data_IF_539640424679
#
_entry.id   IF_539640424679
#
_cell.length_a   1.000
_cell.length_b   1.000
_cell.length_c   1.000
_cell.angle_alpha   90.00
_cell.angle_beta   90.00
_cell.angle_gamma   90.00
#
_symmetry.space_group_name_H-M   'P 1'
#
loop_
_entity.id
_entity.type
_entity.pdbx_description
1 polymer ?
#
# COMPACT_ATOMS: atom_id res chain seq x y z
N UNK A 1 25.77 -42.76 -28.70
CA UNK A 1 24.69 -42.10 -29.21
C UNK A 1 23.89 -40.95 -27.55
N UNK A 2 24.41 -39.88 -27.79
CA UNK A 2 23.74 -38.88 -26.52
C UNK A 2 22.71 -38.87 -27.23
N UNK A 3 21.27 -39.30 -25.97
CA UNK A 3 20.13 -38.63 -26.31
C UNK A 3 19.99 -37.37 -25.65
N UNK A 4 20.24 -36.02 -26.10
CA UNK A 4 19.85 -34.79 -25.96
C UNK A 4 18.10 -34.82 -25.46
N UNK A 5 18.26 -34.57 -24.04
CA UNK A 5 17.18 -34.77 -23.44
C UNK A 5 16.39 -33.35 -23.59
N UNK A 6 15.47 -33.17 -24.32
CA UNK A 6 14.39 -31.86 -24.92
C UNK A 6 14.01 -30.92 -24.24
N UNK A 7 14.43 -30.18 -23.43
CA UNK A 7 13.46 -29.52 -21.84
C UNK A 7 12.30 -29.07 -22.90
N UNK A 8 11.48 -29.28 -22.13
CA UNK A 8 9.71 -29.32 -22.30
C UNK A 8 9.84 -27.47 -21.72
N UNK A 9 10.02 -26.45 -22.74
CA UNK A 9 9.36 -24.98 -22.58
C UNK A 9 7.81 -25.10 -22.21
N UNK A 10 7.83 -24.55 -20.76
CA UNK A 10 6.48 -24.99 -19.96
C UNK A 10 5.97 -23.39 -20.57
N UNK A 11 5.41 -22.91 -21.84
CA UNK A 11 4.59 -22.30 -22.23
C UNK A 11 3.09 -22.69 -21.36
N UNK A 12 2.88 -22.28 -20.04
CA UNK A 12 1.82 -22.39 -19.28
C UNK A 12 0.93 -21.03 -20.20
N UNK A 13 0.46 -20.97 -20.52
CA UNK A 13 -0.66 -19.89 -21.17
C UNK A 13 -2.06 -20.23 -20.65
N UNK A 14 -1.26 -19.92 -18.60
CA UNK A 14 -2.43 -20.19 -17.85
C UNK A 14 -3.13 -18.69 -18.37
N UNK A 15 -4.36 -19.20 -18.97
CA UNK A 15 -5.52 -18.47 -19.31
C UNK A 15 -5.75 -17.57 -17.68
N UNK A 16 -5.38 -16.80 -16.86
CA UNK A 16 -5.67 -16.45 -16.11
C UNK A 16 -6.76 -16.01 -15.50
N UNK A 17 -8.06 -16.04 -14.59
CA UNK A 17 -9.17 -15.76 -14.46
C UNK A 17 -9.02 -13.78 -14.13
N UNK A 18 -9.19 -13.00 -15.00
CA UNK A 18 -9.21 -11.72 -14.56
C UNK A 18 -9.90 -11.16 -13.91
N UNK A 19 -10.42 -11.37 -13.35
CA UNK A 19 -11.59 -11.75 -11.96
C UNK A 19 -11.10 -11.13 -10.44
N UNK A 20 -9.77 -11.69 -10.02
CA UNK A 20 -8.91 -11.10 -8.99
C UNK A 20 -8.07 -10.55 -9.32
N UNK A 21 -7.50 -9.33 -9.99
CA UNK A 21 -5.95 -8.98 -10.77
C UNK A 21 -4.96 -8.73 -9.24
N UNK A 22 -5.94 -8.30 -8.46
CA UNK A 22 -4.30 -8.56 -7.25
C UNK A 22 -3.88 -9.84 -6.74
N UNK A 23 -5.13 -11.15 -6.57
CA UNK A 23 -4.21 -12.43 -6.04
C UNK A 23 -3.67 -13.08 -7.02
N UNK A 24 -4.08 -12.69 -8.48
CA UNK A 24 -3.39 -12.83 -9.68
C UNK A 24 -1.56 -12.45 -9.98
N UNK A 25 -1.73 -10.83 -9.18
CA UNK A 25 -0.41 -9.89 -9.21
C UNK A 25 0.39 -10.93 -7.91
N UNK A 26 0.27 -11.08 -6.81
CA UNK A 26 0.87 -11.93 -5.69
C UNK A 26 1.38 -13.31 -5.74
N UNK A 27 0.55 -14.01 -6.72
CA UNK A 27 0.87 -15.33 -7.27
C UNK A 27 2.01 -15.72 -8.35
N UNK A 28 2.22 -13.99 -9.46
CA UNK A 28 3.12 -14.16 -10.42
C UNK A 28 4.26 -13.41 -10.40
N UNK A 29 3.95 -12.27 -9.28
CA UNK A 29 5.37 -11.42 -9.46
C UNK A 29 5.87 -12.40 -7.90
N UNK A 30 7.28 -12.59 -7.93
CA UNK A 30 7.95 -13.14 -6.91
C UNK A 30 9.06 -12.51 -6.77
N UNK A 31 9.62 -11.23 -7.59
CA UNK A 31 10.56 -10.24 -7.19
C UNK A 31 10.21 -8.77 -7.88
N UNK A 32 10.77 -7.42 -7.25
CA UNK A 32 10.16 -6.54 -7.67
C UNK A 32 8.46 -6.23 -7.49
N UNK A 33 7.76 -6.39 -6.60
CA UNK A 33 6.71 -6.02 -5.89
C UNK A 33 6.44 -4.62 -5.60
N UNK A 34 7.55 -3.75 -5.30
CA UNK A 34 7.66 -2.43 -4.81
C UNK A 34 7.56 -2.11 -6.10
N UNK A 35 8.52 -2.10 -7.23
CA UNK A 35 8.46 -1.33 -8.09
C UNK A 35 6.90 -1.29 -8.93
N UNK A 36 6.93 -2.72 -8.81
CA UNK A 36 5.03 -2.84 -9.63
C UNK A 36 4.25 -2.14 -8.74
N UNK A 37 4.10 -1.97 -7.50
CA UNK A 37 3.10 -1.22 -7.09
C UNK A 37 2.92 0.06 -7.57
N UNK A 38 4.09 0.23 -7.30
CA UNK A 38 4.30 1.92 -7.79
C UNK A 38 3.78 2.55 -9.41
N UNK A 39 4.45 1.51 -10.25
CA UNK A 39 3.89 1.72 -11.88
C UNK A 39 2.01 1.35 -11.72
N UNK A 40 1.98 0.03 -11.12
CA UNK A 40 0.39 0.28 -11.00
C UNK A 40 -0.37 1.34 -10.63
N UNK A 41 0.05 2.34 -9.56
CA UNK A 41 -0.49 3.34 -8.93
C UNK A 41 -0.61 4.49 -10.15
N UNK A 42 0.61 4.93 -10.44
CA UNK A 42 1.06 5.71 -11.89
C UNK A 42 -0.02 5.48 -13.05
N UNK A 43 -0.16 3.63 -13.25
CA UNK A 43 -0.96 3.62 -14.28
C UNK A 43 -2.48 4.25 -14.17
N UNK A 44 -2.92 4.09 -12.81
CA UNK A 44 -4.07 4.00 -12.14
C UNK A 44 -4.91 5.25 -12.47
N UNK A 45 -3.81 6.13 -12.15
CA UNK A 45 -3.51 7.70 -12.65
C UNK A 45 -3.79 8.36 -13.82
N UNK A 46 -3.03 7.94 -14.38
CA UNK A 46 -3.04 8.02 -15.95
C UNK A 46 -3.90 7.81 -16.15
N UNK A 47 -5.12 6.30 -16.32
CA UNK A 47 -6.14 6.37 -16.74
C UNK A 47 -6.91 7.22 -15.96
N UNK A 48 -7.22 7.55 -15.03
CA UNK A 48 -7.84 8.79 -14.45
C UNK A 48 -8.12 9.65 -15.39
N UNK A 49 -6.74 10.18 -15.41
CA UNK A 49 -6.66 11.25 -16.08
C UNK A 49 -7.29 11.45 -17.55
N UNK A 50 -6.68 10.60 -18.32
CA UNK A 50 -6.95 10.03 -19.70
C UNK A 50 -8.49 9.97 -20.27
N UNK A 51 -9.01 9.17 -19.47
CA UNK A 51 -10.21 8.56 -19.45
C UNK A 51 -11.09 10.07 -18.77
N UNK A 52 -10.95 10.64 -17.89
CA UNK A 52 -11.75 11.33 -16.63
C UNK A 52 -12.66 10.55 -16.15
N UNK A 53 -12.14 9.30 -15.82
CA UNK A 53 -12.72 8.41 -15.41
C UNK A 53 -12.96 8.74 -13.38
N UNK A 54 -14.67 8.56 -13.47
CA UNK A 54 -15.05 8.38 -12.17
C UNK A 54 -15.45 7.25 -11.21
N UNK A 55 -14.43 6.44 -11.79
CA UNK A 55 -14.33 5.14 -10.69
C UNK A 55 -13.50 5.36 -9.53
N UNK A 56 -14.43 4.58 -8.56
CA UNK A 56 -13.37 4.67 -6.99
C UNK A 56 -12.05 4.15 -7.46
N UNK A 57 -11.25 4.52 -6.27
CA UNK A 57 -9.93 4.18 -6.49
C UNK A 57 -9.71 2.42 -6.51
N UNK A 58 -10.04 1.48 -5.86
CA UNK A 58 -10.00 0.22 -5.97
C UNK A 58 -10.57 -0.30 -7.40
N UNK A 59 -11.37 0.51 -8.10
CA UNK A 59 -11.88 0.17 -9.59
C UNK A 59 -10.83 0.28 -10.39
N UNK A 60 -10.03 1.63 -10.27
CA UNK A 60 -8.73 2.19 -10.78
C UNK A 60 -7.81 1.31 -10.96
N UNK A 61 -7.24 0.42 -9.67
CA UNK A 61 -6.58 -0.36 -9.88
C UNK A 61 -6.75 -1.51 -10.24
N UNK A 62 -7.79 -2.03 -9.94
CA UNK A 62 -8.49 -3.07 -10.30
C UNK A 62 -7.92 -3.12 -12.23
N UNK A 63 -8.57 -1.74 -12.89
CA UNK A 63 -8.16 -1.84 -13.97
C UNK A 63 -6.64 -1.62 -14.78
N UNK A 64 -6.17 -0.93 -13.86
CA UNK A 64 -4.82 -0.74 -14.29
C UNK A 64 -3.94 -2.07 -14.39
N UNK A 65 -4.42 -3.22 -13.04
CA UNK A 65 -3.81 -4.44 -12.78
C UNK A 65 -4.53 -5.05 -14.55
N UNK A 66 -5.39 -5.05 -14.77
CA UNK A 66 -6.07 -5.78 -15.89
C UNK A 66 -5.34 -5.73 -17.11
N UNK A 67 -5.16 -4.19 -17.13
CA UNK A 67 -4.17 -3.73 -18.76
C UNK A 67 -2.56 -4.20 -18.45
N UNK A 68 -1.86 -4.10 -17.10
CA UNK A 68 -1.21 -4.54 -17.10
C UNK A 68 -0.82 -6.19 -17.32
N UNK A 69 -1.26 -6.46 -16.38
CA UNK A 69 -1.35 -8.41 -16.71
C UNK A 69 -2.08 -9.06 -17.65
N UNK A 70 -2.50 -8.13 -18.71
CA UNK A 70 -3.21 -8.57 -19.39
C UNK A 70 -2.11 -7.74 -20.97
N UNK A 71 -1.15 -7.59 -20.56
CA UNK A 71 -0.19 -7.26 -21.31
C UNK A 71 -0.16 -6.07 -22.68
N UNK A 72 -1.63 -5.18 -21.97
CA UNK A 72 -1.90 -4.29 -22.62
C UNK A 72 -0.99 -2.90 -22.89
N UNK A 73 0.04 -2.67 -21.65
CA UNK A 73 0.81 -1.72 -21.52
C UNK A 73 1.81 -2.70 -20.55
N UNK A 74 3.11 -2.06 -21.08
CA UNK A 74 4.68 -2.93 -20.04
C UNK A 74 4.73 -1.94 -19.03
N UNK A 75 5.34 -2.21 -18.51
CA UNK A 75 6.27 -1.67 -17.14
C UNK A 75 6.99 -0.49 -17.70
N UNK A 76 7.87 -0.80 -18.62
CA UNK A 76 8.88 0.03 -18.79
C UNK A 76 8.20 1.23 -19.46
N UNK A 77 6.98 1.15 -20.55
CA UNK A 77 6.21 2.23 -21.25
C UNK A 77 5.45 2.93 -20.06
N UNK A 78 5.14 2.18 -19.08
CA UNK A 78 5.10 3.21 -17.53
C UNK A 78 5.84 4.33 -17.08
N UNK A 79 7.23 3.51 -17.21
CA UNK A 79 8.42 4.55 -16.35
C UNK A 79 8.71 5.15 -17.29
N UNK A 80 8.53 5.50 -18.85
CA UNK A 80 8.80 6.81 -19.34
C UNK A 80 7.50 7.62 -19.95
N UNK A 81 6.25 7.35 -18.96
CA UNK A 81 5.76 8.13 -18.42
C UNK A 81 6.09 9.88 -18.19
N UNK A 82 6.14 10.84 -18.31
CA UNK A 82 6.01 12.37 -17.84
C UNK A 82 5.57 12.21 -16.08
N UNK A 83 6.59 12.61 -15.45
CA UNK A 83 6.09 12.73 -13.74
C UNK A 83 5.09 12.83 -13.35
N UNK A 84 4.23 12.18 -12.69
CA UNK A 84 3.07 13.27 -12.45
C UNK A 84 2.93 14.48 -11.99
N UNK A 85 2.05 15.22 -12.23
CA UNK A 85 1.62 16.95 -11.91
C UNK A 85 1.80 16.76 -9.87
N UNK A 86 2.37 17.42 -9.44
CA UNK A 86 2.47 17.39 -8.01
C UNK A 86 0.86 18.01 -7.40
N UNK A 87 0.84 16.85 -6.63
CA UNK A 87 -0.35 17.07 -5.99
C UNK A 87 -0.38 18.01 -5.22
N UNK A 88 -0.91 19.40 -4.98
CA UNK A 88 -0.84 20.21 -3.82
C UNK A 88 -1.23 19.12 -2.50
N UNK A 89 -0.42 19.38 -1.79
CA UNK A 89 -0.65 18.54 -0.23
C UNK A 89 -1.81 19.08 0.38
N UNK A 90 -2.96 18.87 0.52
CA UNK A 90 -3.66 19.42 1.71
C UNK A 90 -2.92 18.82 2.97
N UNK A 91 -2.61 19.21 3.59
CA UNK A 91 -1.94 19.08 4.75
C UNK A 91 -3.35 19.24 5.49
N UNK A 92 -3.74 17.58 5.90
CA UNK A 92 -4.90 17.68 6.59
C UNK A 92 -4.24 17.19 7.84
N UNK A 93 -4.87 18.34 8.62
CA UNK A 93 -5.12 18.51 10.30
C UNK A 93 -5.62 17.28 10.84
N UNK A 94 -4.59 15.95 10.79
CA UNK A 94 -4.71 14.61 11.95
C UNK A 94 -4.97 15.62 13.21
N UNK A 95 -5.81 16.14 13.44
CA UNK A 95 -5.39 16.15 15.26
C UNK A 95 -5.87 14.59 15.85
N UNK A 96 -5.10 14.10 16.17
CA UNK A 96 -4.87 13.21 17.32
C UNK A 96 -5.61 13.64 18.41
N UNK A 97 -6.86 13.27 18.89
CA UNK A 97 -7.81 13.31 20.59
C UNK A 97 -7.33 13.44 21.65
N UNK A 98 -6.15 14.23 22.48
CA UNK A 98 -5.40 13.88 22.89
C UNK A 98 -6.67 13.27 24.38
N UNK A 99 -6.83 12.34 24.34
CA UNK A 99 -7.09 11.54 25.75
C UNK A 99 -6.46 11.85 27.05
N UNK A 100 -7.25 13.04 27.73
CA UNK A 100 -7.12 13.54 29.05
C UNK A 100 -7.93 12.47 29.95
N UNK A 101 -6.06 11.92 30.33
CA UNK A 101 -6.55 10.73 31.22
C UNK A 101 -6.82 11.53 32.31
N UNK A 102 -8.24 11.45 33.11
CA UNK A 102 -8.34 11.94 34.26
C UNK A 102 -8.43 11.45 35.51
N UNK A 103 -6.91 11.34 35.76
CA UNK A 103 -6.34 11.17 37.34
C UNK A 103 -7.27 11.44 38.06
N UNK A 104 -8.25 10.21 38.57
CA UNK A 104 -8.96 10.04 39.31
C UNK A 104 -8.15 9.90 40.87
N UNK A 105 -7.49 10.83 41.01
CA UNK A 105 -6.55 11.03 42.82
C UNK A 105 -7.64 10.22 43.36
N UNK A 106 -7.01 8.86 43.53
CA UNK A 106 -7.00 7.98 45.27
C UNK A 106 -6.81 9.20 46.46
N UNK A 107 -7.58 10.01 46.87
CA UNK A 107 -7.32 10.75 48.17
C UNK A 107 -6.83 9.78 49.27
N UNK A 108 -5.65 9.12 49.16
CA UNK A 108 -4.96 8.55 50.40
C UNK A 108 -4.39 9.50 50.84
N UNK A 109 -4.72 9.97 52.28
CA UNK A 109 -3.77 10.92 53.25
C UNK A 109 -3.48 10.04 54.05
N UNK A 110 -2.48 9.49 53.78
CA UNK A 110 -1.50 8.97 55.26
C UNK A 110 -1.18 9.62 56.02
N UNK A 111 -1.51 9.60 57.18
CA UNK A 111 -0.90 10.69 58.36
C UNK A 111 0.68 10.53 58.67
N UNK A 112 1.40 11.25 58.50
CA UNK A 112 2.76 11.80 58.60
C UNK A 112 2.91 11.82 59.75
N UNK A 113 3.54 10.86 60.85
CA UNK A 113 4.05 11.12 61.98
C UNK A 113 4.83 12.30 62.18
N UNK A 114 4.42 12.86 63.72
CA UNK A 114 5.31 14.03 63.90
C UNK A 114 5.70 13.18 65.21
N UNK A 115 6.71 12.89 65.41
CA UNK A 115 7.96 12.97 66.22
C UNK A 115 8.25 14.70 66.98
N UNK A 116 8.44 14.76 68.18
CA UNK A 116 8.66 15.99 69.00
C UNK A 116 10.19 16.39 68.97
N UNK A 117 10.69 16.50 68.51
CA UNK A 117 12.65 16.75 68.71
C UNK A 117 12.49 17.66 69.96
N UNK A 118 13.26 17.56 70.77
CA UNK A 118 13.99 17.54 72.28
C UNK A 118 14.78 19.05 72.28
N UNK A 119 14.18 20.29 72.82
CA UNK A 119 15.20 20.60 73.17
C UNK A 119 14.80 21.82 73.94
N UNK A 120 15.80 21.86 75.09
CA UNK A 120 16.66 22.15 76.79
C UNK A 120 15.10 22.35 77.61
#
# INVERSE_FOLDING_TARGET
>A
MTKKEKTPTIEAELAIPLDAPLNQLLLTISHDKYRMISLVTRWAKEIKHRDQSTLQPQELLAASLREILGKKVTLDEIELLPPPPKAEKKDMDFAFPTITLKDTGLDGKDEAEALPADKE
#
